data_IF_595307641663
#
_entry.id   IF_595307641663
#
_cell.length_a   1.000
_cell.length_b   1.000
_cell.length_c   1.000
_cell.angle_alpha   90.00
_cell.angle_beta   90.00
_cell.angle_gamma   90.00
#
_symmetry.space_group_name_H-M   'P 1'
#
loop_
_entity.id
_entity.type
_entity.pdbx_description
1 polymer ?
#
# COMPACT_ATOMS: atom_id res chain seq x y z
N UNK A 1 11.06 -0.89 -11.26
CA UNK A 1 9.83 -0.02 -11.42
C UNK A 1 9.57 0.91 -9.71
N UNK A 2 9.01 1.93 -9.96
CA UNK A 2 8.99 2.86 -8.96
C UNK A 2 7.79 2.39 -7.86
N UNK A 3 7.55 3.46 -6.85
CA UNK A 3 6.81 3.51 -5.92
C UNK A 3 6.10 4.86 -6.31
N UNK A 4 4.87 5.67 -6.50
CA UNK A 4 4.52 6.68 -6.75
C UNK A 4 4.41 7.53 -5.02
N UNK A 5 4.52 6.75 -4.14
CA UNK A 5 4.17 7.23 -2.88
C UNK A 5 4.56 6.91 -1.47
N UNK A 6 4.77 7.47 -0.92
CA UNK A 6 4.85 6.84 0.50
C UNK A 6 4.06 7.25 1.78
N UNK A 7 3.37 6.42 2.32
CA UNK A 7 2.18 7.18 3.03
C UNK A 7 2.99 6.44 4.60
N UNK A 8 2.97 7.61 5.45
CA UNK A 8 3.61 7.44 6.83
C UNK A 8 2.27 7.06 8.01
N UNK A 9 2.29 5.90 8.37
CA UNK A 9 0.66 6.36 9.37
C UNK A 9 1.38 7.25 10.73
N UNK A 10 0.07 7.85 11.06
CA UNK A 10 0.54 8.73 12.45
C UNK A 10 0.47 7.86 13.72
N UNK A 11 -0.48 6.63 13.70
CA UNK A 11 0.04 5.96 14.72
C UNK A 11 1.19 5.42 14.68
N UNK A 12 2.52 5.58 14.26
CA UNK A 12 3.83 5.11 14.21
C UNK A 12 4.70 6.25 14.77
N UNK A 13 3.28 7.70 14.88
CA UNK A 13 4.38 9.25 15.30
C UNK A 13 4.45 8.68 16.73
N UNK A 14 6.07 9.32 17.11
CA UNK A 14 6.08 9.20 18.52
C UNK A 14 5.56 9.81 19.19
N UNK A 15 4.70 9.51 20.31
CA UNK A 15 4.40 10.38 21.64
C UNK A 15 4.98 11.19 22.53
N UNK A 16 4.98 12.01 22.41
CA UNK A 16 5.53 13.55 23.20
C UNK A 16 6.50 12.87 24.02
N UNK A 17 7.00 11.78 25.04
CA UNK A 17 7.06 11.59 26.09
C UNK A 17 8.53 10.67 25.69
N UNK A 18 8.82 10.17 25.16
CA UNK A 18 10.21 9.50 25.08
C UNK A 18 11.72 10.14 24.01
N UNK A 19 12.49 9.68 24.14
CA UNK A 19 13.67 10.65 23.80
C UNK A 19 13.67 11.09 22.57
N UNK A 20 13.79 12.74 21.76
CA UNK A 20 13.13 12.72 20.08
C UNK A 20 13.92 12.48 19.15
N UNK A 21 14.92 11.66 19.13
CA UNK A 21 16.00 11.44 18.13
C UNK A 21 15.88 9.92 17.87
N UNK A 22 15.90 9.32 18.75
CA UNK A 22 15.75 7.48 18.14
C UNK A 22 14.43 7.09 17.60
N UNK A 23 13.13 7.68 18.46
CA UNK A 23 11.99 7.48 18.23
C UNK A 23 11.29 7.96 16.81
N UNK A 24 12.38 9.02 15.77
CA UNK A 24 12.13 9.60 14.60
C UNK A 24 12.34 8.71 13.84
N UNK A 25 13.37 8.09 14.00
CA UNK A 25 14.67 7.07 13.15
C UNK A 25 13.39 5.83 12.65
N UNK A 26 13.08 5.17 13.87
CA UNK A 26 12.26 4.31 13.97
C UNK A 26 10.74 4.67 13.02
N UNK A 27 10.35 5.67 13.52
CA UNK A 27 9.01 6.00 12.80
C UNK A 27 9.39 6.00 11.36
N UNK A 28 10.74 6.73 10.58
CA UNK A 28 10.38 6.91 9.21
C UNK A 28 10.89 5.39 8.67
N UNK A 29 11.20 5.01 9.08
CA UNK A 29 11.34 3.45 8.64
C UNK A 29 9.84 2.48 8.61
N UNK A 30 9.03 3.04 9.62
CA UNK A 30 7.66 2.53 8.89
C UNK A 30 6.92 3.13 8.02
N UNK A 31 7.07 2.60 7.20
CA UNK A 31 5.94 3.31 5.66
C UNK A 31 5.09 2.01 4.60
N UNK A 32 4.43 2.90 4.57
CA UNK A 32 3.60 2.21 3.17
C UNK A 32 3.80 2.27 1.90
N UNK A 33 4.00 1.62 0.81
CA UNK A 33 4.50 1.86 -0.82
C UNK A 33 2.81 2.22 -0.72
N UNK A 34 2.19 3.17 -1.72
CA UNK A 34 1.37 3.52 -2.79
C UNK A 34 2.06 3.12 -4.35
N UNK A 35 1.32 2.38 -5.25
CA UNK A 35 1.82 2.18 -6.33
C UNK A 35 -0.10 2.80 -7.11
N UNK A 36 0.15 3.84 -7.85
CA UNK A 36 -1.02 3.92 -8.92
C UNK A 36 -0.52 3.30 -10.32
N UNK A 37 -1.57 2.77 -11.13
CA UNK A 37 -1.87 2.60 -12.40
C UNK A 37 -3.11 3.46 -13.30
N UNK A 38 -2.41 4.17 -14.50
CA UNK A 38 -3.27 4.54 -15.41
C UNK A 38 -3.59 3.80 -16.17
N UNK A 39 -3.79 2.55 -16.14
CA UNK A 39 -4.87 1.68 -16.97
C UNK A 39 -6.20 0.97 -16.73
N UNK A 40 -6.74 0.39 -17.66
CA UNK A 40 -7.93 0.17 -17.21
C UNK A 40 -8.16 -1.15 -16.51
N UNK A 41 -6.79 -2.11 -16.53
CA UNK A 41 -6.93 -3.28 -15.66
C UNK A 41 -5.24 -3.35 -15.48
N UNK A 42 -5.41 -3.61 -13.56
CA UNK A 42 -3.42 -4.21 -13.37
C UNK A 42 -3.95 -5.89 -13.84
N UNK A 43 -2.70 -6.39 -14.15
CA UNK A 43 -2.29 -7.84 -14.07
C UNK A 43 -1.35 -8.49 -13.38
N UNK A 44 -1.38 -9.55 -13.06
CA UNK A 44 -0.13 -10.19 -12.37
C UNK A 44 1.30 -9.41 -12.24
N UNK A 45 1.63 -9.15 -13.68
CA UNK A 45 3.14 -8.87 -13.41
C UNK A 45 3.44 -7.62 -12.94
N UNK A 46 1.98 -6.77 -12.84
CA UNK A 46 1.98 -5.17 -12.12
C UNK A 46 2.23 -5.42 -10.47
N UNK A 47 1.10 -6.82 -9.94
CA UNK A 47 1.91 -7.22 -8.54
C UNK A 47 3.08 -7.67 -8.36
N UNK A 48 3.70 -8.38 -8.95
CA UNK A 48 4.70 -9.26 -8.60
C UNK A 48 5.52 -8.10 -8.96
N UNK A 49 5.93 -6.84 -9.81
CA UNK A 49 7.01 -5.61 -9.36
C UNK A 49 6.55 -5.21 -8.26
N UNK A 50 5.38 -5.25 -7.73
CA UNK A 50 5.16 -4.16 -6.21
C UNK A 50 5.62 -4.86 -5.27
N UNK A 51 5.51 -6.28 -5.07
CA UNK A 51 6.07 -7.88 -3.81
C UNK A 51 7.55 -7.11 -4.26
N UNK A 52 7.57 -7.21 -5.45
CA UNK A 52 9.74 -6.77 -5.13
C UNK A 52 9.86 -5.85 -4.48
N UNK A 53 9.34 -4.65 -4.38
CA UNK A 53 9.58 -3.31 -4.02
C UNK A 53 8.89 -3.31 -2.30
N UNK A 54 7.86 -4.09 -2.10
CA UNK A 54 7.55 -4.24 -0.75
C UNK A 54 8.98 -5.29 0.14
N UNK A 55 9.10 -5.92 -0.71
CA UNK A 55 10.06 -7.18 -0.11
C UNK A 55 11.38 -6.43 0.16
N UNK A 56 11.40 -5.41 -0.71
CA UNK A 56 13.32 -4.90 -0.97
C UNK A 56 13.36 -4.09 0.58
N UNK A 57 12.18 -3.76 0.40
CA UNK A 57 12.23 -2.57 1.96
C UNK A 57 11.47 -3.38 3.33
N UNK A 58 11.64 -4.53 3.46
CA UNK A 58 10.59 -4.99 4.11
C UNK A 58 8.93 -3.94 4.51
N UNK A 59 8.29 -4.01 3.99
CA UNK A 59 6.79 -2.81 4.15
C UNK A 59 6.11 -4.29 4.22
N UNK A 60 5.47 -3.63 5.51
CA UNK A 60 4.73 -5.04 6.01
C UNK A 60 3.19 -4.91 5.49
N UNK A 61 2.91 -3.30 5.13
CA UNK A 61 1.42 -3.35 4.09
C UNK A 61 2.02 -2.37 2.98
N UNK A 62 1.09 -2.68 1.46
CA UNK A 62 0.92 -1.45 0.98
C UNK A 62 -0.05 -1.43 0.20
N UNK A 63 -0.25 -0.01 -0.89
CA UNK A 63 -1.47 0.14 -1.73
C UNK A 63 -1.02 0.16 -3.06
N UNK A 64 -2.10 -0.79 -3.59
CA UNK A 64 -2.11 -0.51 -5.17
C UNK A 64 -3.11 -0.45 -5.54
N UNK A 65 -3.57 1.09 -6.71
CA UNK A 65 -4.55 1.93 -7.22
C UNK A 65 -4.40 1.44 -8.70
N UNK A 66 -5.64 0.64 -8.99
CA UNK A 66 -6.07 0.87 -10.42
C UNK A 66 -7.51 0.80 -10.75
N UNK A 67 -7.81 1.09 -11.96
CA UNK A 67 -9.28 1.11 -12.44
C UNK A 67 -10.17 -0.47 -12.57
N UNK A 68 -9.26 -1.28 -12.55
CA UNK A 68 -9.87 -2.48 -12.47
C UNK A 68 -8.57 -3.65 -12.49
N UNK A 69 -8.91 -4.83 -11.69
CA UNK A 69 -7.39 -6.23 -11.63
C UNK A 69 -8.63 -7.51 -12.39
N UNK A 70 -7.02 -8.30 -13.27
CA UNK A 70 -7.32 -9.46 -13.38
C UNK A 70 -7.50 -10.61 -12.35
N UNK A 71 -8.16 -11.75 -12.60
CA UNK A 71 -8.29 -12.64 -11.63
C UNK A 71 -6.85 -13.18 -11.20
N UNK A 72 -5.95 -12.80 -12.30
CA UNK A 72 -4.35 -13.35 -11.39
C UNK A 72 -3.68 -12.54 -11.14
N UNK A 73 -3.97 -11.36 -10.98
CA UNK A 73 -3.40 -10.39 -10.00
C UNK A 73 -4.35 -10.24 -8.20
N UNK A 74 -5.39 -10.33 -8.57
CA UNK A 74 -6.30 -10.86 -7.55
C UNK A 74 -5.57 -12.25 -6.37
N UNK A 75 -5.30 -13.45 -7.28
CA UNK A 75 -4.98 -14.02 -6.81
C UNK A 75 -3.31 -14.40 -6.67
N UNK A 76 -2.70 -13.41 -7.29
CA UNK A 76 -1.02 -13.33 -6.85
C UNK A 76 -1.27 -12.52 -5.89
N UNK A 77 -2.07 -11.34 -5.00
CA UNK A 77 -1.96 -10.39 -4.15
C UNK A 77 -2.65 -11.91 -2.59
N UNK A 78 -3.07 -12.23 -3.01
CA UNK A 78 -3.34 -13.36 -1.81
C UNK A 78 -2.40 -14.62 -1.75
N UNK A 79 -1.62 -15.02 -2.95
CA UNK A 79 -0.64 -15.91 -2.35
C UNK A 79 0.25 -15.10 -1.79
N UNK A 80 0.66 -13.91 -2.32
CA UNK A 80 1.71 -13.07 -1.29
C UNK A 80 1.22 -13.07 -0.09
N UNK A 81 0.02 -12.38 0.31
CA UNK A 81 -0.21 -12.95 1.85
C UNK A 81 0.10 -13.85 2.40
N UNK A 82 -0.38 -15.00 2.03
CA UNK A 82 -0.07 -16.24 2.42
C UNK A 82 1.22 -16.93 2.32
N UNK A 83 2.00 -16.54 1.63
CA UNK A 83 3.95 -16.71 1.78
C UNK A 83 4.95 -16.14 2.50
N UNK A 84 4.31 -14.52 2.88
CA UNK A 84 5.00 -13.19 3.17
C UNK A 84 4.40 -13.06 4.49
N UNK A 85 3.44 -13.20 4.43
CA UNK A 85 2.33 -12.34 5.36
C UNK A 85 1.90 -10.94 5.34
N UNK A 86 2.85 -10.34 4.33
CA UNK A 86 2.87 -8.60 4.13
C UNK A 86 1.22 -8.58 3.18
N UNK A 87 0.89 -7.47 3.29
CA UNK A 87 -0.44 -7.02 3.02
C UNK A 87 -0.31 -6.04 1.93
N UNK A 88 -0.89 -6.46 1.11
CA UNK A 88 -1.37 -5.79 -0.56
C UNK A 88 -2.58 -5.31 -0.37
N UNK A 89 -3.06 -3.96 -0.03
CA UNK A 89 -4.50 -3.62 -0.53
C UNK A 89 -4.99 -3.00 -1.96
N UNK A 90 -5.28 -3.76 -2.52
CA UNK A 90 -6.12 -3.68 -3.59
C UNK A 90 -7.04 -2.56 -3.62
N UNK A 91 -7.07 -0.98 -4.74
CA UNK A 91 -8.00 -0.25 -4.34
C UNK A 91 -8.63 0.27 -6.07
N UNK A 92 -9.51 0.09 -6.36
CA UNK A 92 -10.25 0.74 -7.63
C UNK A 92 -10.42 2.14 -7.42
N UNK A 93 -9.90 3.01 -8.43
CA UNK A 93 -10.52 4.11 -8.75
C UNK A 93 -11.75 4.68 -8.09
N UNK A 94 -13.09 3.42 -8.44
CA UNK A 94 -14.37 3.62 -8.28
C UNK A 94 -14.48 3.80 -6.50
N UNK A 95 -14.03 2.57 -5.87
CA UNK A 95 -14.07 2.37 -4.66
C UNK A 95 -13.57 3.76 -3.27
N UNK A 96 -12.50 4.52 -4.10
CA UNK A 96 -12.21 5.70 -3.22
C UNK A 96 -13.19 6.59 -3.53
N UNK A 97 -13.95 6.92 -4.52
CA UNK A 97 -14.46 8.25 -5.30
C UNK A 97 -15.94 7.66 -4.32
N UNK A 98 -16.42 6.54 -4.50
CA UNK A 98 -17.53 6.17 -3.86
C UNK A 98 -17.43 6.38 -2.22
N UNK A 99 -16.23 6.39 -1.56
CA UNK A 99 -16.33 6.77 -0.04
C UNK A 99 -16.02 8.39 0.32
N UNK A 100 -15.36 8.90 -1.01
CA UNK A 100 -15.39 10.16 -0.44
C UNK A 100 -16.87 10.87 -0.75
N UNK A 101 -17.49 10.84 -2.22
CA UNK A 101 -19.28 10.69 -1.82
C UNK A 101 -20.01 10.80 -0.10
N UNK A 102 -19.53 9.26 -0.28
CA UNK A 102 -20.34 9.19 1.27
C UNK A 102 -19.62 10.38 2.14
N UNK A 103 -18.82 10.40 2.44
CA UNK A 103 -18.11 11.06 3.59
C UNK A 103 -18.39 12.94 3.09
N UNK A 104 -18.98 13.19 2.00
CA UNK A 104 -19.68 14.79 1.43
C UNK A 104 -21.20 14.50 1.87
N UNK A 105 -21.93 13.64 1.68
CA UNK A 105 -23.45 13.31 2.18
C UNK A 105 -23.52 13.28 3.65
N UNK A 106 -22.82 13.03 4.36
CA UNK A 106 -22.64 12.55 6.07
C UNK A 106 -22.60 14.18 6.72
#
# INVERSE_FOLDING_TARGET
MGIDGRIFPVSAAPKKSEGLLPAIDDFRNVWYPIQVKQKDKAGRPDIDAFEAVMTRHDCTKGFFVSFDYSSDALAEIQAFFTKSHKVIIPLTVREILDEQIAMKLA
#
